data_IF_910796961009
#
_entry.id   IF_910796961009
#
_cell.length_a   1.000
_cell.length_b   1.000
_cell.length_c   1.000
_cell.angle_alpha   90.00
_cell.angle_beta   90.00
_cell.angle_gamma   90.00
#
_symmetry.space_group_name_H-M   'P 1'
#
loop_
_entity.id
_entity.type
_entity.pdbx_description
1 polymer ?
#
# COMPACT_ATOMS: atom_id res chain seq x y z
N UNK A 1 7.66 -9.98 8.37
CA UNK A 1 9.25 -10.25 8.91
C UNK A 1 9.64 -12.12 8.04
N UNK A 2 8.69 -12.54 8.23
CA UNK A 2 9.01 -13.87 7.16
C UNK A 2 9.15 -13.71 5.95
N UNK A 3 8.08 -13.34 5.59
CA UNK A 3 7.92 -12.86 4.11
C UNK A 3 9.31 -12.30 3.64
N UNK A 4 9.82 -10.97 3.89
CA UNK A 4 10.54 -10.44 4.19
C UNK A 4 11.92 -11.04 3.34
N UNK A 5 12.08 -11.91 4.49
CA UNK A 5 13.16 -13.14 4.71
C UNK A 5 13.18 -13.88 3.43
N UNK A 6 12.21 -14.59 3.29
CA UNK A 6 11.97 -15.45 2.02
C UNK A 6 12.47 -14.81 0.37
N UNK A 7 11.83 -13.38 1.00
CA UNK A 7 12.51 -12.79 -0.53
C UNK A 7 13.64 -12.29 -0.78
N UNK A 8 14.47 -12.16 0.06
CA UNK A 8 16.12 -12.36 -0.08
C UNK A 8 16.68 -13.72 0.18
N UNK A 9 16.00 -14.50 0.12
CA UNK A 9 16.49 -15.96 0.53
C UNK A 9 16.05 -16.73 -0.79
N UNK A 10 15.17 -16.89 -1.38
CA UNK A 10 14.56 -17.51 -2.67
C UNK A 10 13.62 -16.42 -3.58
N UNK A 11 13.66 -15.19 -3.41
CA UNK A 11 12.33 -14.32 -4.06
C UNK A 11 12.98 -13.40 -4.80
N UNK A 12 12.55 -11.93 -5.04
CA UNK A 12 13.00 -11.17 -6.17
C UNK A 12 14.15 -9.89 -5.35
N UNK A 13 14.07 -10.08 -3.83
CA UNK A 13 15.27 -9.59 -3.60
C UNK A 13 16.90 -10.37 -3.43
N UNK A 14 16.69 -11.28 -4.06
CA UNK A 14 18.09 -12.45 -3.51
C UNK A 14 18.95 -11.65 -4.14
N UNK A 15 20.14 -11.19 -3.15
CA UNK A 15 21.05 -10.85 -3.13
C UNK A 15 21.50 -8.89 -2.89
N UNK A 16 20.49 -8.62 -2.45
CA UNK A 16 20.08 -7.43 -1.76
C UNK A 16 20.34 -7.93 0.23
N UNK A 17 21.14 -6.49 0.23
CA UNK A 17 20.96 -6.42 2.18
C UNK A 17 20.25 -5.42 2.93
N UNK A 18 19.55 -4.85 1.98
CA UNK A 18 19.11 -3.33 2.55
C UNK A 18 17.79 -3.26 1.89
N UNK A 19 16.43 -3.80 2.50
CA UNK A 19 15.28 -3.97 1.34
C UNK A 19 13.91 -3.95 2.33
N UNK A 20 13.05 -3.34 1.94
CA UNK A 20 11.89 -3.60 2.55
C UNK A 20 10.82 -4.20 1.88
N UNK A 21 9.96 -4.95 2.58
CA UNK A 21 8.70 -5.52 1.84
C UNK A 21 7.83 -4.89 2.87
N UNK A 22 7.08 -4.44 1.72
CA UNK A 22 5.18 -3.53 1.94
C UNK A 22 4.22 -4.41 1.61
N UNK A 23 3.27 -5.04 2.60
CA UNK A 23 2.36 -6.03 2.06
C UNK A 23 0.96 -5.47 1.79
N UNK A 24 0.25 -5.18 0.87
CA UNK A 24 -1.23 -4.65 0.80
C UNK A 24 -1.83 -5.20 0.74
N UNK A 25 -2.58 -6.01 1.56
CA UNK A 25 -3.92 -6.69 2.40
C UNK A 25 -4.65 -5.69 2.97
N UNK A 26 -5.63 -6.67 3.83
CA UNK A 26 -6.26 -6.27 4.71
C UNK A 26 -6.12 -5.25 5.32
N UNK A 27 -4.60 -5.40 5.98
CA UNK A 27 -3.80 -3.97 6.35
C UNK A 27 -2.81 -3.55 5.71
N UNK A 28 -1.95 -3.05 5.99
CA UNK A 28 -0.54 -2.47 5.75
C UNK A 28 0.58 -3.46 6.69
N UNK A 29 1.39 -3.98 5.90
CA UNK A 29 2.53 -4.80 6.91
C UNK A 29 3.83 -5.07 5.98
N UNK A 30 4.53 -4.99 6.98
CA UNK A 30 5.71 -4.40 6.81
C UNK A 30 7.15 -5.82 7.12
N UNK A 31 8.27 -5.68 6.08
CA UNK A 31 8.96 -6.35 6.95
C UNK A 31 10.41 -5.90 6.60
N UNK A 32 11.39 -5.30 7.05
CA UNK A 32 12.90 -4.47 6.84
C UNK A 32 13.79 -5.41 7.25
N UNK A 33 14.89 -5.38 6.50
CA UNK A 33 16.36 -5.98 6.03
C UNK A 33 17.03 -5.34 6.14
N UNK A 34 18.45 -5.01 6.80
CA UNK A 34 18.95 -3.84 7.47
C UNK A 34 20.24 -5.16 7.46
N UNK A 35 21.44 -4.64 6.45
CA UNK A 35 22.89 -5.23 6.61
C UNK A 35 22.92 -6.92 6.65
N UNK A 36 21.71 -7.34 5.88
CA UNK A 36 21.25 -9.08 5.68
C UNK A 36 20.69 -9.79 6.76
N UNK A 37 20.01 -8.46 7.70
CA UNK A 37 19.08 -9.05 9.15
C UNK A 37 17.58 -8.59 9.25
N UNK A 38 17.10 -9.49 9.67
CA UNK A 38 15.86 -9.06 9.84
C UNK A 38 15.78 -8.11 11.24
N UNK A 39 14.93 -6.71 10.55
CA UNK A 39 14.95 -5.77 11.82
C UNK A 39 13.46 -5.92 12.53
N UNK A 40 13.40 -6.47 13.93
CA UNK A 40 12.53 -7.01 14.57
C UNK A 40 12.17 -6.26 15.57
N UNK A 41 13.45 -5.04 15.96
CA UNK A 41 12.72 -4.13 16.84
C UNK A 41 13.15 -4.95 18.21
N UNK A 42 12.79 -4.07 19.82
CA UNK A 42 13.03 -4.83 21.00
C UNK A 42 11.62 -5.30 21.32
N UNK A 43 11.79 -6.62 21.59
CA UNK A 43 10.72 -7.98 21.94
C UNK A 43 10.04 -8.28 20.91
N UNK A 44 10.41 -7.77 19.56
CA UNK A 44 9.79 -8.28 17.75
C UNK A 44 8.60 -7.12 17.40
N UNK A 45 8.59 -5.85 18.26
CA UNK A 45 7.87 -5.20 17.58
C UNK A 45 8.44 -4.01 16.92
N UNK A 46 8.96 -4.20 15.60
CA UNK A 46 9.33 -3.65 14.73
C UNK A 46 8.69 -4.17 13.76
N UNK A 47 9.10 -2.87 12.25
CA UNK A 47 8.80 -3.00 11.38
C UNK A 47 7.58 -2.71 10.96
N UNK A 48 6.47 -2.14 12.02
CA UNK A 48 4.88 -1.95 12.19
C UNK A 48 4.97 -0.82 10.71
N UNK A 49 5.21 -0.58 9.63
CA UNK A 49 5.62 0.14 8.80
C UNK A 49 3.87 0.73 8.77
N UNK A 50 2.97 0.31 8.80
CA UNK A 50 1.60 0.20 8.27
C UNK A 50 0.92 1.38 9.04
N UNK A 51 1.47 1.72 10.17
CA UNK A 51 1.31 2.30 11.55
C UNK A 51 2.23 3.51 11.55
N UNK A 52 3.12 3.45 10.92
CA UNK A 52 3.42 5.13 10.63
C UNK A 52 2.34 6.62 10.24
N UNK A 53 2.07 7.48 10.72
CA UNK A 53 1.44 8.69 10.40
C UNK A 53 1.96 9.22 9.16
N UNK A 54 0.37 8.73 8.37
CA UNK A 54 0.85 9.33 6.99
C UNK A 54 -0.44 10.67 7.10
N UNK A 55 -1.55 10.74 7.88
CA UNK A 55 -2.25 11.95 7.79
C UNK A 55 -2.44 12.57 8.90
N UNK A 56 -2.16 13.63 9.72
CA UNK A 56 -2.70 14.01 11.12
C UNK A 56 -3.84 14.29 11.60
N UNK A 57 -4.37 13.64 12.50
CA UNK A 57 -5.83 13.97 12.74
C UNK A 57 -6.78 13.07 11.56
N UNK A 58 -5.94 12.63 10.58
CA UNK A 58 -6.87 11.84 10.01
C UNK A 58 -7.89 10.35 9.95
N UNK A 59 -8.02 9.55 9.10
CA UNK A 59 -9.22 8.35 9.29
C UNK A 59 -8.78 7.42 10.41
N UNK A 60 -9.42 6.84 11.31
CA UNK A 60 -9.07 5.93 12.23
C UNK A 60 -8.33 4.94 11.95
N UNK A 61 -7.99 4.33 12.20
CA UNK A 61 -6.95 3.32 12.07
C UNK A 61 -7.62 1.77 13.41
N UNK A 62 -7.31 0.60 12.96
CA UNK A 62 -7.61 -0.10 13.64
C UNK A 62 -6.56 -0.76 15.40
N UNK A 63 -5.71 0.45 15.18
CA UNK A 63 -4.57 0.08 16.44
C UNK A 63 -4.89 1.32 17.46
N UNK A 64 -6.38 2.23 16.88
CA UNK A 64 -6.54 2.82 18.09
C UNK A 64 -6.14 4.17 17.79
N UNK A 65 -5.15 4.72 16.94
CA UNK A 65 -5.20 5.67 16.05
C UNK A 65 -5.56 6.37 15.15
N UNK A 66 -5.52 7.88 15.02
CA UNK A 66 -5.67 8.32 13.50
C UNK A 66 -5.07 8.70 12.42
N UNK A 67 -4.99 8.85 11.11
CA UNK A 67 -4.13 8.42 10.08
C UNK A 67 -3.07 7.89 9.80
N UNK A 68 -3.13 6.37 10.38
CA UNK A 68 -2.17 5.44 10.05
C UNK A 68 -1.73 5.62 8.66
N UNK A 69 -0.71 5.06 7.90
CA UNK A 69 -0.71 5.05 6.91
C UNK A 69 -1.78 3.50 6.49
N UNK A 70 -1.84 2.38 7.04
CA UNK A 70 -2.49 1.58 6.76
C UNK A 70 -4.42 2.25 6.34
N UNK A 71 -4.59 2.83 6.91
CA UNK A 71 -5.88 3.38 7.05
C UNK A 71 -6.10 4.17 5.36
N UNK A 72 -5.11 4.29 4.59
CA UNK A 72 -5.48 4.74 3.54
C UNK A 72 -4.76 3.20 2.35
N UNK A 73 -3.92 3.13 2.94
CA UNK A 73 -3.08 2.09 1.91
C UNK A 73 -3.49 0.70 1.54
N UNK A 74 -4.32 0.33 2.83
CA UNK A 74 -5.15 -1.02 2.73
C UNK A 74 -6.00 -1.51 1.56
N UNK A 75 -5.70 -2.62 1.38
CA UNK A 75 -7.07 -3.16 0.25
C UNK A 75 -8.75 -2.46 1.32
N UNK A 76 -8.65 -2.86 2.41
CA UNK A 76 -10.09 -2.47 3.26
C UNK A 76 -10.34 -1.07 2.88
N UNK A 77 -8.49 -0.04 2.98
CA UNK A 77 -8.55 1.34 2.45
C UNK A 77 -9.28 1.25 1.23
N UNK A 78 -8.62 1.15 0.44
CA UNK A 78 -9.25 0.97 -0.98
C UNK A 78 -10.39 1.13 -1.43
N UNK A 79 -11.49 -0.32 -0.74
CA UNK A 79 -12.88 -0.66 -0.14
C UNK A 79 -13.30 0.92 0.06
N UNK A 80 -13.16 0.98 0.74
CA UNK A 80 -13.75 1.76 1.75
C UNK A 80 -13.80 3.53 0.81
N UNK A 81 -12.76 4.02 0.41
CA UNK A 81 -12.59 4.86 -1.11
C UNK A 81 -13.56 4.50 -2.02
N UNK A 82 -13.49 3.39 -2.63
CA UNK A 82 -14.20 3.10 -3.55
C UNK A 82 -15.59 2.74 -3.49
N UNK A 83 -15.92 2.83 -2.35
CA UNK A 83 -17.73 2.77 -1.50
C UNK A 83 -18.14 4.15 -1.68
N UNK A 84 -17.24 5.04 -0.94
CA UNK A 84 -17.37 6.63 -0.85
C UNK A 84 -17.72 7.27 -2.27
N UNK A 85 -16.87 6.83 -3.17
CA UNK A 85 -17.13 7.22 -4.66
C UNK A 85 -18.50 7.06 -5.18
N UNK A 86 -18.88 5.56 -4.84
CA UNK A 86 -19.86 5.05 -5.35
C UNK A 86 -21.15 5.96 -4.74
N UNK A 87 -20.94 6.27 -3.79
CA UNK A 87 -22.39 7.30 -2.72
C UNK A 87 -22.63 8.45 -3.55
N UNK A 88 -21.06 8.80 -3.27
CA UNK A 88 -20.93 10.63 -4.46
C UNK A 88 -21.38 10.49 -5.86
N UNK A 89 -21.31 9.33 -6.76
CA UNK A 89 -21.69 9.19 -8.00
C UNK A 89 -22.01 8.29 -7.98
N UNK A 90 -23.45 7.87 -7.92
CA UNK A 90 -24.58 6.77 -8.37
C UNK A 90 -23.99 5.87 -9.88
N UNK A 91 -23.95 6.78 -10.89
CA UNK A 91 -23.94 6.73 -12.46
C UNK A 91 -22.39 5.76 -12.81
N UNK A 92 -21.71 5.60 -11.40
CA UNK A 92 -20.37 5.05 -11.71
C UNK A 92 -20.92 3.77 -11.81
N UNK A 93 -19.97 3.10 -12.64
CA UNK A 93 -19.72 1.90 -12.48
C UNK A 93 -19.22 0.97 -11.02
N UNK A 94 -18.45 1.70 -10.21
CA UNK A 94 -18.43 1.25 -8.65
C UNK A 94 -19.89 1.44 -7.92
N UNK A 95 -21.18 1.58 -8.26
CA UNK A 95 -22.17 1.82 -7.74
C UNK A 95 -22.64 0.30 -8.03
N UNK A 96 -22.65 -0.19 -9.25
CA UNK A 96 -23.25 -1.78 -9.51
C UNK A 96 -22.41 -2.60 -8.49
N UNK A 97 -21.37 -2.70 -8.17
CA UNK A 97 -21.34 -3.50 -6.57
C UNK A 97 -21.90 -3.57 -5.71
N UNK A 98 -22.08 -2.57 -4.82
CA UNK A 98 -22.69 -2.42 -4.16
C UNK A 98 -21.75 -2.83 -2.87
N UNK A 99 -22.52 -3.94 -1.88
CA UNK A 99 -21.88 -4.33 -0.71
C UNK A 99 -20.72 -5.11 -1.03
N UNK A 100 -20.42 -6.08 -1.94
CA UNK A 100 -19.77 -6.74 -2.31
C UNK A 100 -18.12 -6.13 -3.35
N UNK A 101 -18.04 -5.05 -3.36
CA UNK A 101 -17.24 -4.38 -3.82
C UNK A 101 -15.65 -4.45 -3.51
N UNK A 102 -14.91 -5.14 -4.09
CA UNK A 102 -13.37 -5.52 -4.17
C UNK A 102 -12.60 -4.64 -4.28
N UNK A 103 -11.31 -4.23 -3.66
CA UNK A 103 -10.17 -4.25 -4.38
C UNK A 103 -9.97 -4.21 -5.58
N UNK A 104 -10.09 -4.87 -6.39
CA UNK A 104 -9.68 -5.33 -7.75
C UNK A 104 -10.63 -4.79 -8.33
N UNK A 105 -12.16 -4.74 -7.96
CA UNK A 105 -13.13 -4.30 -8.84
C UNK A 105 -13.27 -2.88 -9.10
N UNK A 106 -12.31 -1.72 -7.76
CA UNK A 106 -12.07 -0.49 -8.23
C UNK A 106 -11.17 -0.15 -9.43
N UNK A 107 -10.07 -1.26 -9.37
CA UNK A 107 -8.92 -0.91 -10.85
C UNK A 107 -9.49 -1.91 -12.01
N UNK A 108 -10.34 -2.85 -12.33
CA UNK A 108 -11.28 -3.39 -13.18
C UNK A 108 -12.09 -2.00 -13.70
N UNK A 109 -13.13 -1.34 -13.14
CA UNK A 109 -13.58 -0.22 -13.22
C UNK A 109 -13.00 1.14 -13.49
N UNK A 110 -11.81 1.65 -13.12
CA UNK A 110 -10.58 2.46 -14.10
C UNK A 110 -9.98 2.01 -15.06
N UNK A 111 -10.10 0.62 -15.29
CA UNK A 111 -9.63 0.26 -16.49
C UNK A 111 -10.72 0.53 -17.52
N UNK A 112 -11.96 -0.12 -17.62
CA UNK A 112 -13.10 0.11 -18.33
C UNK A 112 -13.30 1.61 -18.74
N UNK A 113 -12.79 2.84 -17.57
CA UNK A 113 -13.02 4.26 -18.22
C UNK A 113 -13.69 4.96 -17.02
N UNK A 114 -14.32 4.06 -16.13
CA UNK A 114 -15.09 4.82 -14.93
C UNK A 114 -14.29 6.00 -14.56
N UNK A 115 -14.88 7.35 -14.62
CA UNK A 115 -13.50 8.78 -13.95
C UNK A 115 -13.76 8.18 -12.08
N UNK A 116 -15.01 8.15 -12.04
CA UNK A 116 -14.60 8.02 -10.16
C UNK A 116 -13.58 7.05 -9.67
N UNK A 117 -13.89 6.12 -10.20
CA UNK A 117 -12.63 4.71 -10.23
C UNK A 117 -11.67 5.23 -10.35
N UNK A 118 -11.33 5.82 -11.83
CA UNK A 118 -9.96 6.35 -11.60
C UNK A 118 -9.45 7.52 -11.04
N UNK A 119 -10.59 8.20 -10.28
CA UNK A 119 -9.84 9.27 -9.40
C UNK A 119 -9.33 8.34 -8.26
N UNK A 120 -10.07 7.30 -7.60
CA UNK A 120 -10.11 6.84 -6.00
C UNK A 120 -8.73 5.64 -6.52
N UNK A 121 -8.59 5.22 -7.79
CA UNK A 121 -7.21 4.61 -8.07
C UNK A 121 -6.18 5.22 -8.25
N UNK A 122 -5.71 6.99 -8.57
CA UNK A 122 -4.80 7.98 -8.79
C UNK A 122 -4.62 8.26 -6.95
N UNK A 123 -5.80 8.35 -6.88
CA UNK A 123 -5.60 8.89 -5.25
C UNK A 123 -4.95 7.65 -3.99
N UNK A 124 -5.16 6.60 -4.44
CA UNK A 124 -4.75 5.11 -4.03
C UNK A 124 -3.51 5.40 -3.98
N UNK A 125 -2.94 5.08 -5.04
CA UNK A 125 -1.69 4.84 -5.78
C UNK A 125 -0.56 6.10 -4.92
N UNK A 126 -0.85 7.52 -5.07
CA UNK A 126 -0.11 8.21 -3.93
C UNK A 126 -0.01 8.43 -2.38
N UNK A 127 -0.85 7.82 -1.79
CA UNK A 127 -1.72 7.01 -0.27
C UNK A 127 -0.22 5.16 -0.40
N UNK A 128 -0.09 5.12 -1.55
CA UNK A 128 0.94 4.11 -1.45
C UNK A 128 2.15 4.38 -1.41
N UNK A 129 2.51 5.71 -2.60
CA UNK A 129 3.87 5.95 -3.08
C UNK A 129 4.15 7.07 -1.73
N UNK A 130 3.67 7.84 -1.35
CA UNK A 130 3.65 8.71 -0.06
C UNK A 130 4.54 7.56 1.06
N UNK A 131 4.19 6.67 1.40
CA UNK A 131 4.40 6.06 2.29
C UNK A 131 6.19 5.25 2.02
N UNK A 132 5.83 4.37 0.62
CA UNK A 132 7.26 4.02 -0.09
C UNK A 132 8.45 5.16 0.63
N UNK A 133 7.71 5.94 -0.55
CA UNK A 133 8.65 7.20 -0.12
C UNK A 133 9.41 8.04 1.22
N UNK A 134 9.00 7.68 2.14
CA UNK A 134 8.78 7.75 3.38
C UNK A 134 10.07 6.92 4.00
N UNK A 135 9.80 5.57 3.88
CA UNK A 135 10.49 4.23 4.55
C UNK A 135 11.63 4.47 2.89
N UNK A 136 11.79 4.93 2.07
CA UNK A 136 13.13 5.42 1.01
C UNK A 136 13.77 6.45 2.00
N UNK A 137 13.08 7.34 2.42
CA UNK A 137 13.81 8.35 3.13
C UNK A 137 14.87 8.53 4.37
N UNK A 138 13.71 7.38 5.22
CA UNK A 138 14.37 6.83 6.51
C UNK A 138 15.52 5.78 6.15
N UNK A 139 15.21 4.38 5.51
CA UNK A 139 15.87 3.77 5.61
C UNK A 139 17.13 3.18 4.31
N UNK A 140 16.87 4.08 3.23
CA UNK A 140 17.77 4.09 1.68
C UNK A 140 17.83 2.55 1.48
N UNK A 141 16.84 2.19 0.90
CA UNK A 141 16.97 0.53 0.76
C UNK A 141 17.21 0.24 -0.86
N UNK A 142 18.36 -0.55 -0.70
CA UNK A 142 18.63 -1.12 -2.06
C UNK A 142 17.10 -0.91 -3.30
N UNK A 143 15.73 -1.73 -2.68
CA UNK A 143 14.71 -2.53 -2.76
C UNK A 143 13.77 -2.12 -2.09
N UNK A 144 12.59 -1.84 -2.41
CA UNK A 144 11.44 -2.16 -1.96
C UNK A 144 10.35 -2.58 -2.42
N UNK A 145 10.26 -4.20 -2.45
CA UNK A 145 8.58 -5.00 -3.27
C UNK A 145 7.57 -4.41 -2.18
N UNK A 146 6.39 -4.41 -3.04
CA UNK A 146 5.32 -4.62 -2.73
C UNK A 146 4.41 -5.78 -3.29
N UNK A 147 3.98 -6.22 -1.85
CA UNK A 147 3.26 -8.08 -1.73
C UNK A 147 1.98 -7.85 -1.66
N UNK A 148 0.89 -8.75 -1.22
CA UNK A 148 -0.16 -8.65 -1.03
C UNK A 148 -1.23 -8.90 -2.08
N UNK A 149 -2.61 -9.26 -2.41
CA UNK A 149 -3.55 -9.02 -3.00
C UNK A 149 -3.38 -7.81 -3.74
N UNK A 150 -3.55 -7.07 -3.42
CA UNK A 150 -3.45 -5.37 -4.07
C UNK A 150 -2.20 -5.64 -5.53
N UNK A 151 -1.03 -5.89 -4.70
CA UNK A 151 0.22 -6.10 -5.83
C UNK A 151 -0.22 -6.88 -6.90
N UNK A 152 -1.11 -7.31 -6.95
CA UNK A 152 -1.40 -8.26 -8.47
C UNK A 152 -2.40 -7.44 -9.52
N UNK A 153 -2.82 -6.08 -9.01
CA UNK A 153 -2.67 -4.93 -9.97
C UNK A 153 -1.57 -4.54 -10.59
N UNK A 154 -0.20 -4.98 -10.58
CA UNK A 154 1.08 -4.56 -11.63
C UNK A 154 1.02 -3.49 -12.05
N UNK A 155 1.46 -3.10 -13.34
CA UNK A 155 1.66 -1.77 -13.85
C UNK A 155 0.71 -0.83 -13.36
N UNK A 156 -0.72 -1.52 -12.99
CA UNK A 156 -1.61 -0.24 -12.40
C UNK A 156 -1.66 0.57 -11.31
N UNK A 157 -0.26 -0.34 -10.05
CA UNK A 157 -0.28 0.29 -9.22
C UNK A 157 0.88 0.62 -8.92
N UNK A 158 2.23 0.00 -9.79
CA UNK A 158 3.87 0.13 -9.78
C UNK A 158 3.74 1.40 -10.35
N UNK A 159 3.27 1.71 -11.42
CA UNK A 159 3.84 2.70 -12.49
C UNK A 159 3.30 4.17 -11.89
N UNK A 160 2.34 4.57 -11.46
CA UNK A 160 2.13 5.78 -10.58
C UNK A 160 3.18 5.64 -9.26
N UNK A 161 3.49 4.48 -8.37
CA UNK A 161 4.24 4.38 -7.71
C UNK A 161 5.46 5.07 -7.87
N UNK A 162 5.91 4.11 -8.94
CA UNK A 162 7.22 4.19 -9.30
C UNK A 162 7.91 5.97 -9.76
N UNK A 163 6.84 6.57 -10.58
CA UNK A 163 6.87 8.02 -11.16
C UNK A 163 6.58 8.79 -9.56
N UNK A 164 5.74 8.54 -8.40
CA UNK A 164 5.89 9.27 -7.40
C UNK A 164 6.98 9.11 -6.57
N UNK A 165 7.50 8.07 -6.42
CA UNK A 165 8.70 7.81 -5.99
C UNK A 165 9.93 8.81 -6.60
N UNK A 166 10.35 8.44 -7.59
CA UNK A 166 11.33 9.32 -8.28
C UNK A 166 11.20 10.68 -8.57
N UNK A 167 9.88 11.40 -8.01
CA UNK A 167 10.29 12.86 -8.13
C UNK A 167 10.60 13.21 -6.55
N UNK A 168 9.95 12.00 -5.85
CA UNK A 168 9.96 12.82 -4.40
C UNK A 168 11.37 12.13 -3.50
N UNK A 169 11.99 11.24 -3.98
CA UNK A 169 13.13 10.54 -2.78
C UNK A 169 14.81 10.37 -3.53
#
# INVERSE_FOLDING_TARGET
NCAALAETVAGGAVGCRNMVLVTLGTGVGGGIIQDGKIVSGVGGTGAEVGHALLVLDGEPCTCGRNGCWEAYASATALIRQGKRAAQAQPASLLAGYGGSLTGKDVFDAADKGDAAAKAVVAQYCVYVAAGVTDLGNILGPEMVLLGGGISRQGEALLGPVREYVADHC
#
